data_IF_773756393359
#
_entry.id   IF_773756393359
#
_cell.length_a   1.000
_cell.length_b   1.000
_cell.length_c   1.000
_cell.angle_alpha   90.00
_cell.angle_beta   90.00
_cell.angle_gamma   90.00
#
_symmetry.space_group_name_H-M   'P 1'
#
loop_
_entity.id
_entity.type
_entity.pdbx_description
1 polymer ?
#
# COMPACT_ATOMS: atom_id res chain seq x y z
N UNK A 1 -1.49 -4.34 37.51
CA UNK A 1 -2.19 -4.64 35.92
C UNK A 1 -1.10 -4.05 34.79
N UNK A 2 -0.65 -4.91 33.88
CA UNK A 2 0.16 -4.98 32.71
C UNK A 2 -0.65 -4.46 31.61
N UNK A 3 -0.99 -3.21 31.16
CA UNK A 3 -2.10 -2.79 29.95
C UNK A 3 -1.06 -3.70 29.22
N UNK A 4 -1.79 -4.49 28.23
CA UNK A 4 -1.02 -4.96 27.11
C UNK A 4 -1.37 -3.58 26.65
N UNK A 5 0.02 -3.35 25.84
CA UNK A 5 0.36 -2.50 25.19
C UNK A 5 -0.46 -2.80 23.44
N UNK A 6 -1.54 -2.04 23.07
CA UNK A 6 -1.99 -2.20 22.06
C UNK A 6 -1.14 -2.54 21.04
N UNK A 7 -1.32 -3.04 20.22
CA UNK A 7 0.39 -3.66 19.09
C UNK A 7 -0.26 -3.05 18.26
N UNK A 8 0.39 -1.45 17.75
CA UNK A 8 0.87 -0.42 17.13
C UNK A 8 0.57 -0.70 15.86
N UNK A 9 -0.81 -0.69 15.22
CA UNK A 9 -0.91 -0.90 13.99
C UNK A 9 -0.08 0.11 13.15
N UNK A 10 0.59 -0.54 12.04
CA UNK A 10 1.18 0.78 11.08
C UNK A 10 0.09 1.38 10.54
N UNK A 11 0.57 3.32 10.83
CA UNK A 11 -0.51 4.33 10.31
C UNK A 11 -1.37 4.39 9.26
N UNK A 12 -2.07 4.65 8.77
CA UNK A 12 -2.86 4.55 7.36
C UNK A 12 -2.66 6.42 7.29
N UNK A 13 -2.44 7.62 8.17
CA UNK A 13 -2.34 8.62 7.90
C UNK A 13 -1.29 9.20 7.20
N UNK A 14 -1.75 10.08 5.58
CA UNK A 14 -0.90 10.51 5.69
C UNK A 14 0.45 11.88 5.75
N UNK A 15 -1.01 12.48 7.03
CA UNK A 15 -0.05 13.23 7.96
C UNK A 15 1.24 12.78 8.83
N UNK A 16 1.11 11.81 9.14
CA UNK A 16 2.41 10.67 9.63
C UNK A 16 3.70 10.68 8.89
N UNK A 17 3.87 11.20 7.35
CA UNK A 17 4.88 11.05 6.23
C UNK A 17 5.19 12.44 6.45
N UNK A 18 6.17 12.48 6.02
CA UNK A 18 7.36 13.85 5.71
C UNK A 18 6.53 15.01 4.51
N UNK A 19 6.20 16.22 4.19
CA UNK A 19 5.89 17.14 3.78
C UNK A 19 5.74 16.94 2.75
N UNK A 20 6.88 16.63 1.97
CA UNK A 20 6.80 16.26 0.36
C UNK A 20 6.15 15.03 -0.17
N UNK A 21 6.27 14.24 0.59
CA UNK A 21 5.48 12.83 0.37
C UNK A 21 3.80 13.21 0.75
N UNK A 22 3.40 13.88 1.42
CA UNK A 22 2.22 14.39 1.55
C UNK A 22 1.93 15.48 0.09
N UNK A 23 2.57 16.13 -0.44
CA UNK A 23 2.12 16.91 -1.56
C UNK A 23 1.89 15.95 -2.52
N UNK A 24 2.94 15.17 -3.02
CA UNK A 24 2.71 14.00 -3.96
C UNK A 24 1.76 13.49 -3.55
N UNK A 25 1.14 12.72 -2.40
CA UNK A 25 -0.21 12.01 -2.62
C UNK A 25 -1.09 12.45 -2.80
N UNK A 26 -0.97 14.04 -2.31
CA UNK A 26 -2.63 14.32 -2.37
C UNK A 26 -2.67 14.75 -4.18
N UNK A 27 -1.86 15.09 -4.54
CA UNK A 27 -1.95 14.96 -6.37
C UNK A 27 -2.41 13.66 -7.10
N UNK A 28 -1.56 12.43 -6.41
CA UNK A 28 -1.78 11.38 -6.41
C UNK A 28 -3.70 10.64 -6.14
N UNK A 29 -3.75 11.36 -5.40
CA UNK A 29 -5.08 11.06 -4.97
C UNK A 29 -6.20 11.65 -6.04
N UNK A 30 -5.76 13.03 -6.39
CA UNK A 30 -6.75 13.21 -6.80
C UNK A 30 -6.71 12.74 -8.42
N UNK A 31 -5.85 12.55 -9.14
CA UNK A 31 -5.14 11.64 -10.64
C UNK A 31 -6.30 9.90 -10.35
N UNK A 32 -6.13 9.53 -9.14
CA UNK A 32 -6.88 8.59 -9.28
C UNK A 32 -8.40 8.47 -9.14
N UNK A 33 -8.79 9.74 -8.68
CA UNK A 33 -10.20 9.88 -8.46
C UNK A 33 -10.41 10.76 -10.27
N UNK A 34 -9.84 11.09 -10.44
CA UNK A 34 -9.78 11.73 -12.05
C UNK A 34 -10.28 10.30 -13.31
N UNK A 35 -9.03 8.99 -12.49
CA UNK A 35 -9.33 7.68 -12.89
C UNK A 35 -10.59 6.72 -12.66
N UNK A 36 -11.23 7.21 -11.94
CA UNK A 36 -11.99 6.21 -11.43
C UNK A 36 -11.24 5.06 -10.69
N UNK A 37 -10.06 5.34 -10.36
CA UNK A 37 -9.92 3.66 -9.62
C UNK A 37 -10.05 3.91 -8.08
N UNK A 38 -10.71 3.88 -7.24
CA UNK A 38 -10.56 3.71 -5.53
C UNK A 38 -9.99 3.19 -5.29
N UNK A 39 -9.33 3.89 -4.26
CA UNK A 39 -8.10 3.01 -3.21
C UNK A 39 -8.01 3.64 -1.37
N UNK A 40 -7.77 2.49 -1.29
CA UNK A 40 -6.87 3.20 0.33
C UNK A 40 -5.60 2.89 0.44
N UNK A 41 -5.18 3.97 1.44
CA UNK A 41 -3.96 3.26 2.43
C UNK A 41 -4.07 2.41 3.41
N UNK A 42 -2.91 1.87 3.54
CA UNK A 42 -2.95 0.39 4.07
C UNK A 42 -1.45 0.94 4.52
N UNK A 43 -0.88 1.48 4.97
CA UNK A 43 0.45 1.79 5.48
C UNK A 43 1.31 2.93 5.19
N UNK A 44 1.30 3.98 6.11
CA UNK A 44 2.38 5.02 5.94
C UNK A 44 3.25 4.88 6.71
N UNK A 45 3.57 5.45 8.51
CA UNK A 45 4.24 5.15 9.00
C UNK A 45 4.27 3.78 9.50
N UNK A 46 5.67 2.93 9.74
CA UNK A 46 5.82 2.01 10.29
C UNK A 46 7.03 1.93 11.34
N UNK A 47 7.10 1.29 12.44
CA UNK A 47 8.34 1.42 13.54
C UNK A 47 8.98 0.29 13.14
N UNK A 48 10.13 0.48 13.42
CA UNK A 48 11.64 -0.69 13.22
C UNK A 48 11.00 -1.60 13.78
N UNK A 49 10.82 -1.63 14.85
CA UNK A 49 10.28 -2.75 15.90
C UNK A 49 9.31 -3.46 14.84
N UNK A 50 8.02 -3.33 14.63
CA UNK A 50 7.30 -3.64 13.21
C UNK A 50 8.01 -4.40 11.93
N UNK A 51 8.75 -3.32 11.18
CA UNK A 51 9.46 -4.22 10.55
C UNK A 51 10.23 -5.72 10.74
N UNK A 52 11.02 -5.20 12.03
CA UNK A 52 11.58 -6.50 11.89
C UNK A 52 10.73 -7.71 12.64
N UNK A 53 9.56 -7.75 13.32
CA UNK A 53 8.68 -8.18 13.38
C UNK A 53 8.16 -8.68 12.04
N UNK A 54 8.28 -8.22 10.87
CA UNK A 54 7.71 -8.57 9.55
C UNK A 54 8.60 -9.28 8.63
N UNK A 55 9.83 -8.98 8.86
CA UNK A 55 11.31 -9.43 8.15
C UNK A 55 11.41 -11.15 8.93
N UNK A 56 10.88 -11.16 10.54
CA UNK A 56 10.81 -12.44 10.84
C UNK A 56 10.12 -13.76 10.65
N UNK A 57 8.87 -12.76 9.72
CA UNK A 57 7.66 -14.12 9.50
C UNK A 57 8.25 -14.72 8.35
N UNK A 58 8.13 -16.20 7.78
CA UNK A 58 8.66 -16.77 6.84
C UNK A 58 10.02 -16.89 6.96
N UNK A 59 10.51 -16.44 8.43
CA UNK A 59 12.22 -17.03 8.69
C UNK A 59 12.31 -17.82 10.14
N UNK A 60 12.16 -16.65 11.02
CA UNK A 60 12.32 -16.88 12.27
C UNK A 60 10.73 -16.99 13.24
N UNK A 61 10.15 -17.08 12.49
CA UNK A 61 8.47 -16.75 12.79
C UNK A 61 7.54 -17.57 11.86
N UNK A 62 6.85 -18.51 11.82
CA UNK A 62 5.76 -18.83 10.89
C UNK A 62 5.06 -18.00 10.01
N UNK A 63 5.01 -18.37 8.70
CA UNK A 63 3.52 -17.78 7.45
C UNK A 63 4.67 -17.38 6.28
N UNK A 64 3.94 -16.86 5.73
CA UNK A 64 4.76 -16.23 4.25
C UNK A 64 6.05 -15.18 4.17
N UNK A 65 6.78 -14.78 3.32
CA UNK A 65 7.78 -14.01 3.70
C UNK A 65 7.26 -12.51 3.20
N UNK A 66 6.80 -11.79 3.45
CA UNK A 66 6.31 -10.66 3.47
C UNK A 66 7.10 -9.17 3.32
N UNK A 67 8.17 -9.33 3.49
CA UNK A 67 9.23 -8.55 3.07
C UNK A 67 10.70 -9.00 3.06
N UNK A 68 11.78 -8.37 2.56
CA UNK A 68 13.08 -8.51 2.29
C UNK A 68 13.67 -7.57 2.60
N UNK A 69 13.47 -6.52 3.39
CA UNK A 69 14.49 -5.59 3.98
C UNK A 69 14.01 -5.37 5.77
N UNK A 70 15.16 -5.17 6.19
CA UNK A 70 15.06 -4.80 7.71
C UNK A 70 14.57 -3.10 7.91
N UNK A 71 15.46 -2.39 7.07
CA UNK A 71 15.33 -0.98 6.94
C UNK A 71 14.28 -0.91 5.83
N UNK A 72 13.14 -0.43 6.24
CA UNK A 72 12.47 0.41 5.32
C UNK A 72 11.78 1.80 5.39
N UNK A 73 11.48 2.25 4.04
CA UNK A 73 11.15 3.56 3.74
C UNK A 73 9.97 4.02 4.67
N UNK A 74 8.99 2.73 5.24
CA UNK A 74 8.02 3.53 5.90
C UNK A 74 8.19 4.11 7.49
N UNK A 75 9.70 3.59 7.87
CA UNK A 75 10.52 3.47 9.19
C UNK A 75 11.04 5.44 9.27
N UNK A 76 11.20 5.68 7.57
CA UNK A 76 11.79 7.19 7.53
C UNK A 76 10.79 7.95 7.40
N UNK A 77 9.46 7.61 7.21
CA UNK A 77 8.21 8.69 6.79
C UNK A 77 7.68 8.68 5.67
N UNK A 78 8.89 8.15 4.58
CA UNK A 78 9.21 8.43 3.12
C UNK A 78 8.48 7.55 2.58
N UNK A 79 7.38 6.70 2.99
CA UNK A 79 6.54 5.68 1.60
C UNK A 79 5.41 5.89 2.94
N UNK A 80 4.18 5.23 1.59
CA UNK A 80 2.75 4.61 1.78
C UNK A 80 2.70 3.58 0.64
N UNK A 81 1.57 2.80 1.42
CA UNK A 81 0.92 1.27 0.73
C UNK A 81 -0.24 1.71 0.17
N UNK A 82 -1.18 1.00 -0.40
CA UNK A 82 -2.21 0.83 -0.98
C UNK A 82 -3.07 -0.09 -0.87
N UNK A 83 -4.45 -0.17 -1.30
CA UNK A 83 -5.18 -1.62 -2.03
C UNK A 83 -6.03 -0.56 -2.59
N UNK A 84 -6.21 -1.68 -3.82
CA UNK A 84 -7.53 -1.07 -5.16
C UNK A 84 -8.65 -1.42 -3.97
N UNK A 85 -9.61 -0.45 -4.36
CA UNK A 85 -10.84 -1.18 -3.82
C UNK A 85 -11.99 -1.50 -4.82
N UNK A 86 -12.82 -2.77 -4.75
CA UNK A 86 -13.59 -2.99 -5.62
C UNK A 86 -14.81 -3.28 -4.93
N UNK A 87 -16.24 -3.25 -5.90
CA UNK A 87 -17.10 -3.19 -4.92
C UNK A 87 -17.32 -4.79 -4.38
N UNK A 88 -17.83 -4.77 -3.13
CA UNK A 88 -17.90 -5.98 -2.27
C UNK A 88 -18.63 -7.05 -3.22
N UNK A 89 -18.23 -8.60 -2.84
CA UNK A 89 -19.06 -9.52 -3.86
C UNK A 89 -19.31 -10.60 -2.74
N UNK A 90 -20.98 -10.91 -2.10
CA UNK A 90 -21.50 -10.12 -2.56
C UNK A 90 -21.92 -8.90 -1.79
N UNK A 91 -22.55 -7.83 -2.80
CA UNK A 91 -22.35 -6.25 -1.84
C UNK A 91 -22.87 -5.72 -0.67
N UNK A 92 -22.99 -6.81 -0.08
CA UNK A 92 -23.16 -6.47 1.37
C UNK A 92 -21.91 -6.18 2.44
N UNK A 93 -21.65 -5.17 2.85
CA UNK A 93 -20.96 -5.26 3.70
C UNK A 93 -20.95 -5.67 5.24
N UNK A 94 -20.02 -5.63 6.26
CA UNK A 94 -19.95 -6.94 7.17
C UNK A 94 -21.17 -6.41 8.19
N UNK A 95 -22.32 -5.20 7.70
CA UNK A 95 -23.15 -5.13 8.58
C UNK A 95 -24.83 -5.34 7.42
N UNK A 96 -24.48 -5.50 6.59
CA UNK A 96 -25.39 -6.33 5.43
C UNK A 96 -26.34 -4.99 4.74
N UNK A 97 -25.62 -3.67 4.41
CA UNK A 97 -25.98 -2.67 3.54
C UNK A 97 -25.34 -2.99 2.13
N UNK A 98 -26.28 -2.79 1.17
CA UNK A 98 -26.18 -2.96 0.07
C UNK A 98 -24.89 -1.70 -0.33
N UNK A 99 -24.22 -1.77 -1.44
CA UNK A 99 -23.21 -1.07 -1.58
C UNK A 99 -21.88 -0.85 -0.97
N UNK A 100 -21.16 -1.47 -1.24
CA UNK A 100 -19.48 -0.79 -0.60
C UNK A 100 -18.42 -1.03 -0.88
N UNK A 101 -17.09 -1.07 -0.48
CA UNK A 101 -16.39 -1.31 -1.33
C UNK A 101 -15.32 -2.46 -0.33
N UNK A 102 -14.50 -3.13 -0.90
CA UNK A 102 -13.40 -4.13 -0.45
C UNK A 102 -12.45 -3.67 -0.94
N UNK A 103 -10.98 -3.73 -0.07
CA UNK A 103 -10.21 -3.89 -0.45
C UNK A 103 -9.63 -5.25 -1.26
N UNK A 104 -8.72 -5.15 -2.40
CA UNK A 104 -8.29 -6.28 -2.83
C UNK A 104 -6.38 -6.20 -3.16
N UNK A 105 -5.82 -6.82 -3.46
CA UNK A 105 -4.55 -7.09 -3.78
C UNK A 105 -4.16 -7.75 -5.49
N UNK A 106 -5.13 -8.21 -5.53
CA UNK A 106 -5.22 -8.89 -7.33
C UNK A 106 -4.64 -7.34 -8.13
N UNK A 107 -3.42 -8.18 -8.42
CA UNK A 107 -2.50 -7.34 -9.63
C UNK A 107 -3.36 -7.05 -10.63
N UNK A 108 -4.12 -8.32 -10.91
CA UNK A 108 -4.68 -7.99 -12.25
C UNK A 108 -6.23 -7.17 -12.29
N UNK A 109 -6.41 -6.64 -11.15
CA UNK A 109 -8.10 -6.01 -11.05
C UNK A 109 -8.08 -4.56 -11.71
N UNK A 110 -8.95 -4.49 -12.33
CA UNK A 110 -9.43 -3.34 -13.47
C UNK A 110 -11.04 -2.99 -13.07
N UNK A 111 -10.96 -1.73 -12.09
CA UNK A 111 -12.43 -1.44 -11.03
C UNK A 111 -12.58 -0.54 -12.85
N UNK A 112 -12.14 0.44 -12.91
CA UNK A 112 -12.41 1.44 -14.03
C UNK A 112 -12.71 0.96 -15.50
N UNK A 113 -12.37 -0.36 -16.24
CA UNK A 113 -12.76 -0.88 -16.97
C UNK A 113 -11.84 -0.47 -18.30
N UNK A 114 -10.58 -0.08 -18.21
CA UNK A 114 -9.68 0.31 -19.37
C UNK A 114 -8.92 -0.42 -20.62
N UNK A 115 -8.92 -2.12 -19.65
CA UNK A 115 -8.16 -2.86 -20.11
C UNK A 115 -6.42 -2.79 -19.61
N UNK A 116 -6.42 -1.89 -18.60
CA UNK A 116 -4.82 -1.29 -18.00
C UNK A 116 -5.01 -2.42 -16.05
N UNK A 117 -4.57 -2.99 -16.02
CA UNK A 117 -4.59 -3.25 -14.48
C UNK A 117 -4.41 -1.82 -13.52
N UNK A 118 -5.22 -1.89 -12.43
CA UNK A 118 -5.45 -0.78 -11.66
C UNK A 118 -3.99 -0.58 -10.75
N UNK A 119 -3.46 -1.36 -10.59
CA UNK A 119 -1.93 -1.45 -9.97
C UNK A 119 -1.20 -0.58 -11.05
N UNK A 120 -1.14 -1.15 -12.10
CA UNK A 120 0.26 -0.34 -13.46
C UNK A 120 -0.39 0.58 -13.60
N UNK A 121 -1.77 1.65 -13.68
CA UNK A 121 -2.30 2.79 -13.73
C UNK A 121 -2.06 3.36 -12.72
N UNK A 122 -2.01 2.92 -11.25
CA UNK A 122 -1.83 3.60 -10.20
C UNK A 122 -0.16 3.81 -10.29
N UNK A 123 0.87 2.71 -10.34
CA UNK A 123 2.15 3.01 -10.52
C UNK A 123 2.70 3.94 -11.43
N UNK A 124 1.73 4.23 -12.67
CA UNK A 124 1.95 5.36 -13.81
C UNK A 124 1.45 6.46 -13.41
N UNK A 125 0.39 6.97 -12.64
CA UNK A 125 0.15 7.69 -11.93
C UNK A 125 0.99 8.82 -10.98
N UNK A 126 1.52 7.30 -9.82
CA UNK A 126 2.51 7.70 -9.02
C UNK A 126 3.68 8.38 -9.40
N UNK A 127 4.05 7.79 -10.85
CA UNK A 127 5.47 8.06 -11.50
C UNK A 127 5.10 9.12 -11.93
N UNK A 128 3.95 10.22 -12.33
CA UNK A 128 3.65 11.41 -12.84
C UNK A 128 3.58 12.59 -12.34
N UNK A 129 3.53 12.21 -10.68
CA UNK A 129 3.12 13.12 -9.78
C UNK A 129 4.72 12.78 -9.07
N UNK A 130 6.12 12.34 -9.55
CA UNK A 130 7.43 12.28 -8.66
C UNK A 130 7.27 11.49 -7.48
N UNK A 131 6.58 10.52 -7.88
CA UNK A 131 7.10 9.35 -6.83
C UNK A 131 7.68 8.45 -7.07
N UNK A 132 8.17 7.47 -6.47
CA UNK A 132 8.66 6.02 -7.12
C UNK A 132 7.96 5.13 -6.52
N UNK A 133 7.61 3.93 -7.56
CA UNK A 133 6.61 2.72 -7.71
C UNK A 133 6.66 2.15 -7.12
N UNK A 134 6.62 1.24 -6.27
CA UNK A 134 7.52 0.01 -5.86
C UNK A 134 6.98 -1.35 -6.98
N UNK A 135 6.29 -1.13 -7.78
CA UNK A 135 6.17 -1.95 -9.17
C UNK A 135 7.18 -2.21 -10.29
N UNK A 136 8.25 -1.54 -10.03
CA UNK A 136 9.20 -1.41 -11.06
C UNK A 136 10.44 -1.47 -10.14
N UNK A 137 10.64 -2.45 -9.24
CA UNK A 137 11.76 -3.12 -8.00
C UNK A 137 12.23 -3.96 -8.68
N UNK A 138 13.51 -4.39 -8.36
CA UNK A 138 14.42 -5.33 -9.02
C UNK A 138 15.59 -5.94 -7.92
N UNK A 139 15.51 -7.19 -7.70
CA UNK A 139 16.53 -7.68 -6.56
C UNK A 139 17.49 -7.37 -7.27
N UNK A 140 19.04 -7.73 -6.06
CA UNK A 140 20.27 -7.52 -7.02
C UNK A 140 21.08 -7.92 -7.60
N UNK A 141 20.51 -9.00 -8.37
CA UNK A 141 20.33 -9.60 -9.60
C UNK A 141 19.22 -8.91 -10.54
N UNK A 142 19.23 -7.84 -10.83
CA UNK A 142 18.62 -7.11 -11.50
C UNK A 142 16.97 -7.75 -12.07
N UNK A 143 16.57 -8.96 -11.37
CA UNK A 143 15.45 -9.48 -11.89
C UNK A 143 13.55 -9.26 -11.15
N UNK A 144 13.24 -8.86 -11.93
CA UNK A 144 11.63 -8.14 -11.32
C UNK A 144 11.49 -8.53 -9.91
N UNK A 145 10.87 -8.00 -9.07
CA UNK A 145 10.94 -8.20 -7.68
C UNK A 145 9.66 -6.97 -7.27
N UNK A 146 8.63 -7.09 -7.78
CA UNK A 146 7.51 -5.63 -7.91
C UNK A 146 6.89 -5.92 -6.29
N UNK A 147 6.75 -4.71 -5.79
CA UNK A 147 5.97 -4.12 -4.67
C UNK A 147 4.69 -3.48 -4.88
N UNK A 148 3.64 -3.76 -5.69
CA UNK A 148 2.66 -3.05 -6.39
C UNK A 148 1.96 -1.61 -5.55
N UNK A 149 2.05 -2.24 -4.35
CA UNK A 149 1.29 -1.13 -3.20
C UNK A 149 2.14 -0.30 -2.90
N UNK A 150 3.57 -0.08 -3.52
CA UNK A 150 4.44 0.99 -2.41
C UNK A 150 4.96 2.10 -3.32
N UNK A 151 4.53 3.14 -2.63
CA UNK A 151 5.19 4.05 -3.34
C UNK A 151 6.07 5.22 -2.13
N UNK A 152 7.13 5.97 -2.90
CA UNK A 152 8.15 6.87 -2.22
C UNK A 152 8.70 7.97 -2.74
N UNK A 153 9.18 8.96 -1.98
CA UNK A 153 10.09 9.56 -2.35
C UNK A 153 11.47 9.46 -2.16
#
# INVERSE_FOLDING_TARGET
>A
MIALTEKEMPSRKIEDCVPELQEKYWLFKEKMAEAGVPFMLTCTYRSQEEQNNLYAQGRTKPGQVVTWTKRSRHIDRKAFDIAILTPLSPPLDKGGKEGGLSPTWDVKVNVNANDIPDYIEAGQIGERVGLTWGGRFRNSKGQPRPDYPHFKV
#
